data_IF_324137145677
#
_entry.id   IF_324137145677
#
_cell.length_a   1.000
_cell.length_b   1.000
_cell.length_c   1.000
_cell.angle_alpha   90.00
_cell.angle_beta   90.00
_cell.angle_gamma   90.00
#
_symmetry.space_group_name_H-M   'P 1'
#
loop_
_entity.id
_entity.type
_entity.pdbx_description
1 polymer ?
#
# COMPACT_ATOMS: atom_id res chain seq x y z
N UNK A 1 -9.45 4.35 -18.10
CA UNK A 1 -7.96 4.54 -17.89
C UNK A 1 -6.81 3.81 -19.05
N UNK A 2 -5.56 4.72 -19.45
CA UNK A 2 -5.16 4.09 -20.49
C UNK A 2 -3.80 3.65 -19.31
N UNK A 3 -3.11 2.30 -19.08
CA UNK A 3 -2.09 2.10 -18.60
C UNK A 3 -0.97 2.29 -19.01
N UNK A 4 0.24 3.43 -18.26
CA UNK A 4 1.23 3.40 -18.69
C UNK A 4 2.34 3.37 -17.42
N UNK A 5 3.24 2.30 -17.95
CA UNK A 5 4.18 1.52 -16.66
C UNK A 5 5.23 2.54 -16.51
N UNK A 6 5.71 2.73 -15.57
CA UNK A 6 6.80 3.31 -15.29
C UNK A 6 8.04 2.68 -14.64
N UNK A 7 8.89 2.71 -14.77
CA UNK A 7 10.11 2.20 -14.26
C UNK A 7 10.58 2.23 -13.10
N UNK A 8 11.42 0.92 -12.52
CA UNK A 8 12.04 1.02 -11.50
C UNK A 8 13.25 0.91 -11.56
N UNK A 9 14.71 1.48 -10.61
CA UNK A 9 15.38 1.74 -10.85
C UNK A 9 16.13 0.34 -10.37
N UNK A 10 17.55 0.21 -10.57
CA UNK A 10 17.68 -1.52 -9.75
C UNK A 10 18.10 -1.86 -8.38
N UNK A 11 17.48 -1.02 -7.35
CA UNK A 11 17.28 -0.78 -6.40
C UNK A 11 15.99 -0.97 -6.30
N UNK A 12 15.52 -1.27 -7.10
CA UNK A 12 13.52 -1.49 -6.46
C UNK A 12 12.63 -0.03 -6.36
N UNK A 13 13.46 0.80 -6.41
CA UNK A 13 12.32 2.38 -6.49
C UNK A 13 11.55 2.73 -7.99
N UNK A 14 10.82 3.63 -7.70
CA UNK A 14 10.62 4.39 -9.02
C UNK A 14 11.14 5.07 -9.53
N UNK A 15 11.58 5.13 -10.55
CA UNK A 15 12.58 5.31 -11.63
C UNK A 15 11.86 6.88 -11.91
N UNK A 16 12.85 8.15 -11.06
CA UNK A 16 12.17 9.66 -11.15
C UNK A 16 12.19 10.18 -12.43
N UNK A 17 13.33 9.93 -12.91
CA UNK A 17 13.25 10.33 -14.31
C UNK A 17 12.58 9.71 -15.39
N UNK A 18 12.07 8.61 -15.61
CA UNK A 18 11.42 8.25 -16.01
C UNK A 18 9.63 8.19 -16.04
N UNK A 19 9.32 8.80 -14.52
CA UNK A 19 7.85 8.81 -14.45
C UNK A 19 7.96 10.26 -15.06
N UNK A 20 9.14 11.43 -14.81
CA UNK A 20 8.86 13.19 -15.19
C UNK A 20 8.42 13.07 -17.05
N UNK A 21 9.59 12.09 -17.43
CA UNK A 21 9.51 12.06 -19.25
C UNK A 21 7.83 11.50 -19.31
N UNK A 22 7.22 10.34 -18.89
CA UNK A 22 6.29 9.88 -18.88
C UNK A 22 4.98 10.86 -18.59
N UNK A 23 5.09 11.51 -17.28
CA UNK A 23 4.22 12.94 -17.20
C UNK A 23 4.03 13.61 -17.68
N UNK A 24 5.33 14.00 -18.21
CA UNK A 24 5.61 15.10 -19.53
C UNK A 24 4.73 14.87 -20.92
N UNK A 25 4.92 13.79 -21.06
CA UNK A 25 4.68 13.31 -22.97
C UNK A 25 3.09 13.31 -22.31
N UNK A 26 2.58 12.70 -21.23
CA UNK A 26 1.40 12.46 -21.18
C UNK A 26 0.24 13.93 -20.25
N UNK A 27 1.43 15.10 -20.06
CA UNK A 27 0.48 15.67 -19.46
C UNK A 27 -0.98 16.00 -19.79
N UNK A 28 -1.54 16.70 -21.15
CA UNK A 28 -2.74 16.62 -21.92
C UNK A 28 -3.72 15.63 -21.45
N UNK A 29 -3.30 14.45 -20.78
CA UNK A 29 -4.32 13.45 -20.70
C UNK A 29 -4.16 12.57 -18.93
N UNK A 30 -3.04 13.22 -18.46
CA UNK A 30 -2.74 12.84 -17.29
C UNK A 30 -3.38 12.08 -16.23
N UNK A 31 -4.10 11.14 -15.71
CA UNK A 31 -5.28 11.38 -14.96
C UNK A 31 -4.94 10.77 -13.46
N UNK A 32 -4.03 10.09 -13.24
CA UNK A 32 -3.56 9.73 -12.11
C UNK A 32 -2.07 8.69 -12.33
N UNK A 33 -1.34 9.20 -11.17
CA UNK A 33 -0.89 7.43 -10.92
C UNK A 33 -1.26 6.61 -9.26
N UNK A 34 -1.18 5.39 -9.21
CA UNK A 34 -1.28 4.50 -8.56
C UNK A 34 0.25 3.88 -8.36
N UNK A 35 0.90 4.09 -6.36
CA UNK A 35 2.04 3.77 -6.32
C UNK A 35 1.39 3.09 -4.83
N UNK A 36 2.80 2.58 -3.83
CA UNK A 36 2.08 1.83 -3.34
C UNK A 36 3.52 2.36 -2.21
N UNK A 37 3.13 2.66 -1.09
CA UNK A 37 4.13 2.71 0.44
C UNK A 37 3.72 2.24 1.52
N UNK A 38 4.93 1.80 2.47
CA UNK A 38 6.19 1.18 1.61
C UNK A 38 5.90 0.19 0.32
N UNK A 39 6.87 0.59 -0.35
CA UNK A 39 6.90 -0.04 -1.80
C UNK A 39 6.43 -1.65 -1.63
N UNK A 40 5.92 -2.64 -2.75
CA UNK A 40 5.92 -3.61 -2.41
C UNK A 40 7.51 -4.50 -2.70
N UNK A 41 8.27 -4.01 -2.33
CA UNK A 41 9.34 -4.70 -2.40
C UNK A 41 9.69 -4.72 -0.53
N UNK A 42 9.31 -4.01 0.45
CA UNK A 42 9.34 -3.75 1.55
C UNK A 42 9.70 -3.09 1.97
N UNK A 43 10.67 -1.69 1.09
CA UNK A 43 11.38 -0.63 1.25
C UNK A 43 10.44 0.84 1.46
N UNK A 44 11.10 1.32 2.12
CA UNK A 44 10.57 3.15 2.10
C UNK A 44 11.51 4.06 1.31
N UNK A 45 10.83 4.00 0.17
CA UNK A 45 11.26 5.21 -0.97
C UNK A 45 11.51 6.44 -0.27
N UNK A 46 12.70 7.20 -0.44
CA UNK A 46 13.04 8.46 -0.22
C UNK A 46 12.19 9.25 -0.92
N UNK A 47 11.96 9.40 -2.29
CA UNK A 47 11.60 10.15 -3.23
C UNK A 47 9.94 10.31 -3.04
N UNK A 48 9.36 9.81 -2.71
CA UNK A 48 7.79 8.94 -2.41
C UNK A 48 7.29 10.93 -2.74
N UNK A 49 7.72 11.73 -2.12
CA UNK A 49 6.95 12.97 -1.94
C UNK A 49 7.33 13.91 -3.62
N UNK A 50 8.17 13.75 -3.84
CA UNK A 50 8.65 13.96 -5.32
C UNK A 50 7.56 13.43 -6.37
N UNK A 51 7.81 12.01 -6.07
CA UNK A 51 6.64 11.55 -6.70
C UNK A 51 5.53 11.97 -7.15
N UNK A 52 4.85 12.34 -5.52
CA UNK A 52 3.65 13.01 -5.46
C UNK A 52 3.51 14.40 -6.17
N UNK A 53 4.33 15.04 -5.92
CA UNK A 53 4.79 16.33 -6.33
C UNK A 53 4.43 16.54 -7.93
N UNK A 54 5.40 15.81 -8.90
CA UNK A 54 5.48 15.36 -10.35
C UNK A 54 3.64 14.99 -10.79
N UNK A 55 2.86 14.31 -10.42
CA UNK A 55 2.31 13.92 -10.64
C UNK A 55 1.02 15.17 -10.79
N UNK A 56 0.96 15.71 -9.20
CA UNK A 56 0.12 16.84 -9.15
C UNK A 56 0.91 18.18 -10.11
N UNK A 57 1.98 18.48 -10.58
CA UNK A 57 2.71 19.26 -11.32
C UNK A 57 2.42 19.50 -12.99
N UNK A 58 1.71 17.88 -13.19
CA UNK A 58 1.32 17.59 -14.68
C UNK A 58 -0.14 17.30 -14.51
N UNK A 59 -1.04 17.77 -13.45
CA UNK A 59 -2.84 17.52 -13.24
C UNK A 59 -3.10 16.68 -12.67
N UNK A 60 -2.49 15.62 -12.47
CA UNK A 60 -2.70 14.08 -12.27
C UNK A 60 -3.13 14.39 -10.69
N UNK A 61 -3.75 13.21 -10.37
CA UNK A 61 -3.91 12.76 -9.18
C UNK A 61 -3.07 11.42 -8.39
N UNK A 62 -2.83 11.54 -7.01
CA UNK A 62 -2.00 10.39 -6.38
C UNK A 62 -3.11 9.82 -5.58
N UNK A 63 -2.86 8.13 -6.47
CA UNK A 63 -3.65 6.66 -5.68
C UNK A 63 -2.70 6.34 -4.89
N UNK A 64 -2.83 6.00 -3.28
CA UNK A 64 -1.68 5.72 -2.66
C UNK A 64 -2.34 3.93 -2.66
N UNK A 65 -1.96 2.74 -2.95
CA UNK A 65 -2.04 1.09 -2.31
C UNK A 65 -1.58 1.64 -0.90
N UNK A 66 -2.84 1.29 0.01
CA UNK A 66 -3.08 1.15 0.85
C UNK A 66 -2.78 0.39 1.94
N UNK A 67 -2.46 -1.24 0.99
CA UNK A 67 -2.41 -2.44 1.21
C UNK A 67 -1.23 -2.67 2.50
N UNK A 68 0.00 -1.82 2.25
CA UNK A 68 1.14 -1.81 3.37
C UNK A 68 0.78 -0.67 4.15
N UNK A 69 0.09 -0.45 4.78
CA UNK A 69 -0.50 0.86 5.92
C UNK A 69 0.04 0.12 7.24
N UNK A 70 0.56 -1.00 7.61
CA UNK A 70 0.69 -1.68 9.02
C UNK A 70 1.95 -1.30 9.11
N UNK A 71 2.68 -0.86 7.83
CA UNK A 71 4.29 0.00 8.13
C UNK A 71 3.96 1.50 8.51
N UNK A 72 3.12 2.09 8.18
CA UNK A 72 2.78 3.09 8.47
C UNK A 72 2.18 4.20 9.94
N UNK A 73 1.02 2.98 10.44
CA UNK A 73 -0.17 3.66 11.24
C UNK A 73 1.03 4.46 12.43
N UNK A 74 0.11 5.83 12.87
CA UNK A 74 0.38 6.24 13.91
C UNK A 74 2.25 6.64 13.95
N UNK A 75 2.53 6.38 12.75
CA UNK A 75 4.47 6.76 12.07
C UNK A 75 3.98 8.65 10.91
N UNK A 76 3.28 7.54 9.95
CA UNK A 76 3.39 8.73 8.86
C UNK A 76 1.53 8.37 8.74
N UNK A 77 1.08 9.26 7.51
CA UNK A 77 -0.21 8.59 6.65
C UNK A 77 -0.24 9.36 5.40
N UNK A 78 -1.44 8.67 4.46
CA UNK A 78 -0.75 8.43 2.86
C UNK A 78 -1.41 10.20 2.46
N UNK A 79 -2.00 11.07 3.22
CA UNK A 79 -2.36 12.32 2.91
C UNK A 79 -0.91 12.98 3.45
N UNK A 80 -0.25 13.13 4.61
CA UNK A 80 0.68 13.70 4.63
C UNK A 80 1.88 13.64 3.59
N UNK A 81 1.80 12.27 3.08
CA UNK A 81 2.71 11.45 1.83
C UNK A 81 2.72 12.53 0.95
N UNK A 82 1.27 12.54 0.37
CA UNK A 82 0.50 14.07 -0.52
C UNK A 82 -0.64 13.27 -1.45
N UNK A 83 -0.47 11.71 -1.34
CA UNK A 83 -1.73 11.05 -1.43
C UNK A 83 -2.95 11.76 -1.51
N UNK A 84 -4.02 11.82 -2.60
CA UNK A 84 -5.54 11.99 -2.91
C UNK A 84 -6.58 11.46 -2.38
N UNK A 85 -5.99 10.28 -2.64
CA UNK A 85 -7.14 8.97 -2.36
C UNK A 85 -5.90 7.68 -1.87
N UNK A 86 -7.04 6.98 -1.16
CA UNK A 86 -5.85 5.56 -0.28
C UNK A 86 -6.91 4.86 0.07
N UNK A 87 -7.05 3.36 -0.69
CA UNK A 87 -7.84 2.63 0.12
C UNK A 87 -6.85 1.70 1.38
N UNK A 88 -7.75 0.86 1.84
CA UNK A 88 -7.33 0.53 2.93
C UNK A 88 -7.87 -1.22 3.03
N UNK A 89 -7.13 -2.16 3.18
CA UNK A 89 -7.08 -3.65 3.52
C UNK A 89 -7.36 -3.41 5.27
N UNK A 90 -8.83 -3.59 5.70
CA UNK A 90 -9.12 -3.45 7.08
C UNK A 90 -8.73 -5.01 7.23
N UNK A 91 -9.03 -6.17 6.00
CA UNK A 91 -8.32 -7.61 6.71
C UNK A 91 -7.07 -7.59 6.44
N UNK A 92 -6.07 -6.65 6.48
CA UNK A 92 -5.00 -7.11 6.70
C UNK A 92 -4.75 -6.28 7.58
N UNK A 93 -4.77 -4.94 7.43
CA UNK A 93 -3.86 -4.00 8.86
C UNK A 93 -4.29 -3.89 9.97
N UNK A 94 -6.53 -4.11 9.80
CA UNK A 94 -7.03 -3.49 10.79
C UNK A 94 -7.77 -5.18 10.96
N UNK A 95 -7.16 -6.04 10.97
CA UNK A 95 -7.95 -7.42 11.91
C UNK A 95 -9.07 -8.00 11.37
N UNK A 96 -9.53 -7.48 10.55
CA UNK A 96 -10.92 -8.79 10.02
C UNK A 96 -9.65 -9.82 9.28
N UNK A 97 -10.40 -10.96 9.44
CA UNK A 97 -9.88 -12.21 9.52
C UNK A 97 -10.07 -12.47 8.05
N UNK A 98 -8.69 -13.00 8.10
CA UNK A 98 -8.53 -13.87 6.49
C UNK A 98 -9.60 -14.29 5.18
N UNK A 99 -10.49 -15.67 6.39
CA UNK A 99 -10.83 -16.65 5.92
C UNK A 99 -10.80 -17.76 5.05
N UNK A 100 -9.69 -17.69 4.74
CA UNK A 100 -9.51 -18.41 3.77
C UNK A 100 -9.92 -18.25 2.14
N UNK A 101 -9.44 -16.75 2.02
CA UNK A 101 -10.24 -16.00 0.77
C UNK A 101 -10.84 -15.14 1.11
N UNK A 102 -11.71 -14.43 2.10
CA UNK A 102 -12.68 -13.49 2.63
C UNK A 102 -12.99 -13.87 3.70
N UNK A 103 -14.01 -12.70 4.12
CA UNK A 103 -14.38 -11.52 3.52
C UNK A 103 -13.13 -10.15 3.83
N UNK A 104 -13.14 -9.53 3.08
CA UNK A 104 -12.71 -7.98 3.12
C UNK A 104 -13.62 -6.71 2.97
N UNK A 105 -12.86 -5.76 3.67
CA UNK A 105 -13.21 -4.56 3.67
C UNK A 105 -12.21 -3.46 2.80
N UNK A 106 -12.26 -2.47 1.73
CA UNK A 106 -11.49 -1.57 1.17
C UNK A 106 -12.43 -0.17 1.26
N UNK A 107 -12.29 0.11 2.39
CA UNK A 107 -12.99 1.62 2.71
C UNK A 107 -11.94 2.57 1.80
N UNK A 108 -12.00 3.57 1.12
CA UNK A 108 -11.27 4.80 1.00
C UNK A 108 -11.25 6.02 1.33
N UNK A 109 -10.42 6.36 1.95
CA UNK A 109 -9.81 7.98 2.30
C UNK A 109 -9.75 8.90 0.89
N UNK A 110 -10.62 9.70 1.14
CA UNK A 110 -9.66 10.72 0.11
C UNK A 110 -10.01 12.27 0.49
N UNK A 111 -8.96 13.21 -0.15
CA UNK A 111 -9.26 14.39 0.06
C UNK A 111 -10.39 15.16 0.33
N UNK A 112 -10.66 16.25 0.71
CA UNK A 112 -11.80 17.22 0.75
C UNK A 112 -12.21 17.80 -0.91
N UNK A 113 -11.57 17.88 -1.85
CA UNK A 113 -11.69 17.83 -3.19
C UNK A 113 -12.36 16.74 -4.13
N UNK A 114 -12.23 15.78 -3.57
CA UNK A 114 -12.57 14.38 -3.69
C UNK A 114 -13.80 13.77 -3.45
N UNK A 115 -14.08 14.65 -2.05
CA UNK A 115 -14.99 14.49 -0.83
C UNK A 115 -16.46 13.91 -1.67
N UNK A 116 -16.72 14.88 -2.69
CA UNK A 116 -18.32 15.30 -3.69
C UNK A 116 -18.45 13.83 -4.59
N UNK A 117 -17.42 13.57 -4.85
CA UNK A 117 -17.48 12.47 -5.90
C UNK A 117 -17.27 11.30 -5.46
N UNK A 118 -17.52 10.77 -4.11
CA UNK A 118 -16.83 9.49 -3.65
C UNK A 118 -18.43 8.49 -4.00
N UNK A 119 -18.36 7.60 -3.87
CA UNK A 119 -19.42 6.46 -4.18
C UNK A 119 -20.71 6.45 -3.33
N UNK A 120 -21.95 7.17 -3.86
CA UNK A 120 -23.19 6.96 -3.38
C UNK A 120 -24.10 6.05 -3.96
N UNK A 121 -25.18 5.68 -3.30
CA UNK A 121 -25.72 4.76 -3.22
C UNK A 121 -27.45 5.10 -3.83
N UNK A 122 -28.22 4.49 -4.60
CA UNK A 122 -29.88 4.75 -5.04
C UNK A 122 -30.58 4.63 -3.95
N UNK A 123 -30.40 3.88 -2.93
CA UNK A 123 -31.27 3.66 -1.91
C UNK A 123 -31.25 4.79 -0.85
N UNK A 124 -29.85 5.30 -0.41
CA UNK A 124 -29.72 5.43 1.26
C UNK A 124 -28.32 6.54 0.53
N UNK A 125 -29.03 7.61 0.47
CA UNK A 125 -29.21 9.21 -0.24
C UNK A 125 -27.93 9.53 1.25
N UNK A 126 -26.80 10.45 1.49
CA UNK A 126 -25.80 10.84 1.63
C UNK A 126 -25.90 12.43 1.49
N UNK A 127 -25.88 13.48 2.11
CA UNK A 127 -25.89 14.62 2.02
C UNK A 127 -24.60 15.03 1.35
N UNK A 128 -24.87 16.07 0.63
CA UNK A 128 -23.34 16.60 -0.34
C UNK A 128 -22.68 15.65 -0.92
N UNK A 129 -23.11 14.49 -1.47
CA UNK A 129 -22.88 13.37 -2.48
C UNK A 129 -23.21 13.84 -3.72
N UNK A 130 -22.55 14.05 -4.80
CA UNK A 130 -22.90 14.15 -6.29
C UNK A 130 -23.01 12.92 -6.85
N UNK A 131 -22.91 11.84 -6.59
CA UNK A 131 -22.85 10.62 -7.11
C UNK A 131 -23.58 9.73 -6.65
N UNK A 132 -24.86 10.08 -6.83
CA UNK A 132 -26.23 9.66 -6.28
C UNK A 132 -26.67 7.94 -6.20
N UNK A 133 -25.86 7.89 -7.56
CA UNK A 133 -26.68 6.51 -8.79
C UNK A 133 -25.42 5.81 -8.77
N UNK A 134 -23.72 6.46 -8.36
CA UNK A 134 -22.92 5.63 -8.60
C UNK A 134 -22.51 4.85 -7.53
N UNK A 135 -23.22 3.51 -7.48
CA UNK A 135 -22.81 2.36 -6.61
C UNK A 135 -21.70 1.58 -7.26
N UNK A 136 -20.83 1.22 -6.12
CA UNK A 136 -19.84 0.39 -6.37
C UNK A 136 -19.73 -1.28 -5.59
N UNK A 137 -21.15 -0.99 -4.85
CA UNK A 137 -21.66 -2.28 -3.57
C UNK A 137 -22.83 -1.97 -4.21
N UNK A 138 -23.42 -3.52 -3.74
CA UNK A 138 -24.96 -4.03 -3.41
C UNK A 138 -25.82 -2.74 -2.20
N UNK A 139 -24.76 -3.08 -0.97
CA UNK A 139 -25.06 -2.43 0.13
C UNK A 139 -24.39 -1.27 0.20
N UNK A 140 -24.96 -0.10 0.63
CA UNK A 140 -24.52 1.48 0.60
C UNK A 140 -23.40 1.48 1.67
N UNK A 141 -23.01 0.45 2.42
CA UNK A 141 -21.53 0.27 3.42
C UNK A 141 -21.19 -1.58 3.05
N UNK A 142 -21.78 -1.78 2.13
CA UNK A 142 -21.06 -3.31 2.01
C UNK A 142 -20.97 -4.35 2.90
N UNK A 143 -19.91 -4.82 3.30
CA UNK A 143 -20.43 -6.04 4.57
C UNK A 143 -20.01 -5.24 5.83
N UNK A 144 -20.88 -4.36 6.08
CA UNK A 144 -21.32 -3.63 7.32
C UNK A 144 -20.59 -4.59 8.89
N UNK A 145 -21.16 -5.53 8.92
CA UNK A 145 -21.19 -6.49 10.04
C UNK A 145 -19.84 -6.74 10.72
N UNK A 146 -18.72 -7.20 9.69
CA UNK A 146 -17.72 -6.90 10.04
C UNK A 146 -16.56 -5.64 10.59
N UNK A 147 -17.37 -4.74 10.07
CA UNK A 147 -16.69 -3.11 10.52
C UNK A 147 -16.42 -3.16 11.85
N UNK A 148 -17.38 -3.58 12.79
CA UNK A 148 -16.86 -3.62 14.54
C UNK A 148 -15.85 -4.05 14.66
N UNK A 149 -15.22 -4.87 13.92
CA UNK A 149 -13.98 -5.60 14.06
C UNK A 149 -12.42 -4.91 14.08
N UNK A 150 -12.26 -3.88 12.93
CA UNK A 150 -11.73 -2.92 12.86
C UNK A 150 -11.69 -1.91 13.61
N UNK A 151 -12.87 -1.46 14.30
CA UNK A 151 -13.58 -0.56 14.95
C UNK A 151 -12.61 -0.84 16.48
N UNK A 152 -13.03 -2.11 16.90
CA UNK A 152 -12.54 -2.40 17.83
C UNK A 152 -10.86 -2.79 18.58
N UNK A 153 -10.38 -3.66 17.24
CA UNK A 153 -8.82 -3.11 17.26
C UNK A 153 -8.34 -1.46 17.54
N UNK A 154 -8.73 -0.63 17.16
CA UNK A 154 -8.73 0.65 17.21
C UNK A 154 -8.80 1.12 18.21
N UNK A 155 -10.41 1.01 18.53
CA UNK A 155 -10.57 1.87 20.20
C UNK A 155 -9.62 0.91 21.34
N UNK A 156 -9.46 -0.50 20.92
CA UNK A 156 -8.33 -0.89 22.25
C UNK A 156 -6.96 -1.07 22.44
N UNK A 157 -6.61 -0.46 21.08
CA UNK A 157 -5.03 -0.44 20.88
C UNK A 157 -4.67 1.06 20.94
N UNK A 158 -5.94 2.54 21.21
CA UNK A 158 -5.65 3.73 21.14
C UNK A 158 -4.47 4.45 20.04
N UNK A 159 -3.93 5.01 20.06
CA UNK A 159 -3.08 6.31 19.20
C UNK A 159 -1.82 5.43 19.79
N UNK A 160 -1.23 4.96 21.02
CA UNK A 160 -0.55 4.72 21.41
C UNK A 160 0.26 3.38 21.15
N UNK A 161 -0.76 2.32 21.17
CA UNK A 161 -0.80 1.19 20.74
C UNK A 161 -0.84 0.92 19.17
N UNK A 162 -1.77 1.31 18.42
CA UNK A 162 -1.20 1.83 16.84
C UNK A 162 0.23 1.95 16.71
N UNK A 163 0.91 3.00 17.25
CA UNK A 163 2.24 3.16 17.03
C UNK A 163 2.67 2.06 16.96
N UNK A 164 3.05 1.59 18.10
CA UNK A 164 3.54 0.85 18.53
C UNK A 164 3.34 -0.67 18.22
N UNK A 165 2.29 -1.21 16.95
CA UNK A 165 2.02 -2.52 16.51
C UNK A 165 3.15 -2.01 14.84
N UNK A 166 2.96 -0.82 14.41
CA UNK A 166 3.50 -0.51 13.33
C UNK A 166 5.26 -0.57 13.62
N UNK A 167 5.81 0.05 14.95
CA UNK A 167 6.87 0.04 15.07
C UNK A 167 7.50 -1.67 15.23
N UNK A 168 6.77 -2.19 15.88
CA UNK A 168 7.36 -3.78 16.38
C UNK A 168 6.69 -4.45 14.99
N UNK A 169 5.95 -4.22 13.88
CA UNK A 169 5.76 -5.08 12.50
C UNK A 169 7.33 -4.56 12.01
N UNK A 170 7.81 -3.14 11.57
CA UNK A 170 9.07 -2.84 11.37
C UNK A 170 10.33 -3.57 11.87
N UNK A 171 10.53 -3.44 13.31
CA UNK A 171 11.56 -4.38 14.10
C UNK A 171 11.20 -5.74 13.85
N UNK A 172 10.24 -6.76 13.58
CA UNK A 172 10.78 -7.84 13.15
C UNK A 172 10.76 -8.62 12.03
N UNK A 173 10.43 -7.51 11.12
CA UNK A 173 10.74 -7.96 9.35
C UNK A 173 12.38 -7.27 9.79
N UNK A 174 12.82 -6.18 9.91
CA UNK A 174 14.78 -6.06 10.26
C UNK A 174 14.68 -7.23 11.05
N UNK A 175 15.16 -7.69 11.72
CA UNK A 175 15.12 -8.48 12.72
C UNK A 175 15.43 -10.10 11.71
N UNK A 176 14.20 -10.38 11.03
CA UNK A 176 14.31 -11.64 10.29
C UNK A 176 15.60 -11.42 9.01
N UNK A 177 15.01 -10.35 8.37
CA UNK A 177 16.35 -9.72 7.51
C UNK A 177 17.98 -9.78 8.02
N UNK A 178 17.65 -9.37 9.30
CA UNK A 178 19.39 -9.13 9.59
C UNK A 178 19.91 -10.82 9.64
N UNK A 179 18.82 -11.81 10.33
CA UNK A 179 19.21 -13.36 11.14
C UNK A 179 19.41 -13.87 9.77
N UNK A 180 18.65 -13.27 8.77
CA UNK A 180 18.72 -14.36 7.43
C UNK A 180 19.57 -13.77 6.16
N UNK A 181 20.38 -12.63 5.97
CA UNK A 181 20.85 -12.38 5.01
C UNK A 181 22.25 -12.99 4.58
N UNK A 182 22.72 -13.57 5.82
CA UNK A 182 24.34 -13.99 5.13
C UNK A 182 23.66 -15.66 4.52
N UNK A 183 22.85 -16.26 4.88
CA UNK A 183 22.73 -17.58 4.16
C UNK A 183 21.49 -17.11 2.44
N UNK A 184 20.39 -16.19 3.19
CA UNK A 184 19.84 -15.40 1.95
C UNK A 184 19.44 -14.11 1.74
N UNK A 185 20.42 -13.79 0.72
CA UNK A 185 20.39 -12.35 0.64
C UNK A 185 19.42 -11.62 0.33
N UNK A 186 19.50 -10.41 1.45
CA UNK A 186 17.54 -9.38 1.28
C UNK A 186 17.95 -8.69 -0.23
N UNK A 187 17.30 -9.15 -1.10
CA UNK A 187 16.91 -8.28 -2.67
C UNK A 187 16.99 -6.50 -2.37
N UNK A 188 16.13 -6.08 -1.96
CA UNK A 188 15.82 -4.90 -1.56
C UNK A 188 16.07 -3.78 -0.33
N UNK A 189 16.76 -3.08 0.35
CA UNK A 189 16.98 -2.36 1.21
C UNK A 189 16.79 -1.05 1.02
N UNK A 190 16.04 -0.04 1.69
CA UNK A 190 15.89 0.91 2.16
C UNK A 190 17.56 1.83 2.32
N UNK A 191 17.81 3.34 2.85
CA UNK A 191 18.50 3.97 3.86
C UNK A 191 18.95 3.10 4.92
N UNK A 192 20.54 2.47 5.29
CA UNK A 192 20.86 2.18 6.19
C UNK A 192 20.64 0.53 5.91
N UNK A 193 20.31 0.10 4.77
CA UNK A 193 20.04 -1.81 4.63
C UNK A 193 18.81 -1.96 5.14
N UNK A 194 18.27 -1.46 6.31
CA UNK A 194 16.66 -1.57 6.50
C UNK A 194 15.46 -1.52 5.34
N UNK A 195 14.79 -2.49 6.24
CA UNK A 195 13.45 -2.63 5.76
C UNK A 195 12.47 -2.44 6.07
N UNK A 196 10.77 -2.35 5.68
CA UNK A 196 9.84 -1.87 6.11
C UNK A 196 9.22 -2.62 7.26
N UNK A 197 7.87 -3.74 6.68
CA UNK A 197 7.07 -4.35 7.66
C UNK A 197 7.08 -5.61 6.58
N UNK A 198 8.20 -5.96 5.69
CA UNK A 198 8.12 -7.15 5.02
C UNK A 198 9.91 -6.82 4.39
N UNK A 199 9.99 -8.30 3.92
CA UNK A 199 11.48 -8.20 3.09
C UNK A 199 11.13 -9.39 2.08
N UNK A 200 11.98 -9.03 1.16
CA UNK A 200 12.06 -9.98 0.01
C UNK A 200 13.73 -10.89 0.38
N UNK A 201 13.63 -12.41 0.04
CA UNK A 201 14.93 -13.18 0.42
C UNK A 201 14.75 -13.27 -1.55
N UNK A 202 16.24 -13.88 -1.44
CA UNK A 202 16.70 -13.92 -2.81
C UNK A 202 17.49 -15.21 -2.90
N UNK A 203 16.69 -16.42 -3.17
CA UNK A 203 16.49 -17.62 -3.42
C UNK A 203 17.43 -18.17 -4.70
N UNK A 204 17.35 -17.17 -5.45
CA UNK A 204 18.54 -17.07 -7.00
C UNK A 204 19.40 -17.99 -7.38
N UNK A 205 20.52 -17.35 -6.21
CA UNK A 205 21.89 -18.01 -5.84
C UNK A 205 21.48 -19.38 -5.70
N UNK A 206 20.83 -19.69 -4.62
CA UNK A 206 20.65 -20.77 -4.24
C UNK A 206 19.77 -21.88 -5.05
N UNK A 207 19.30 -21.59 -6.21
CA UNK A 207 18.22 -22.56 -7.13
C UNK A 207 19.32 -22.97 -8.14
N UNK A 208 20.70 -21.39 -8.66
CA UNK A 208 21.21 -21.31 -9.57
C UNK A 208 22.73 -22.93 -9.09
N UNK A 209 22.88 -22.89 -7.72
CA UNK A 209 23.59 -23.75 -7.10
C UNK A 209 23.31 -25.57 -6.83
N UNK A 210 21.81 -25.35 -6.18
CA UNK A 210 21.67 -26.61 -5.99
C UNK A 210 19.82 -27.25 -6.96
N UNK A 211 19.90 -26.12 -7.22
CA UNK A 211 18.66 -27.03 -8.46
C UNK A 211 17.08 -26.49 -7.01
N UNK A 212 17.42 -26.25 -5.86
CA UNK A 212 16.47 -26.27 -5.03
C UNK A 212 15.27 -24.78 -5.73
N UNK A 213 13.75 -25.05 -5.59
CA UNK A 213 13.28 -23.68 -6.22
C UNK A 213 12.43 -23.03 -5.14
N UNK A 214 11.71 -22.24 -5.02
CA UNK A 214 11.09 -21.20 -4.30
C UNK A 214 10.16 -22.20 -3.86
N UNK A 215 9.64 -22.99 -5.45
CA UNK A 215 8.04 -23.80 -4.26
C UNK A 215 8.87 -25.36 -3.40
N UNK A 216 9.91 -25.69 -3.61
CA UNK A 216 10.77 -26.74 -2.36
C UNK A 216 10.77 -25.72 -1.04
N UNK A 217 11.22 -24.65 -1.15
CA UNK A 217 11.33 -24.34 0.31
C UNK A 217 9.80 -23.83 0.98
N UNK A 218 9.22 -23.40 0.13
CA UNK A 218 7.94 -23.62 0.85
C UNK A 218 6.94 -24.81 1.03
N UNK A 219 7.04 -25.42 0.62
CA UNK A 219 6.58 -27.02 0.61
C UNK A 219 7.16 -27.28 1.65
N UNK A 220 8.44 -27.17 2.13
CA UNK A 220 8.91 -27.54 3.16
C UNK A 220 8.64 -27.08 4.72
N UNK A 221 8.38 -25.43 4.66
CA UNK A 221 7.81 -24.66 5.79
C UNK A 221 6.52 -25.12 6.10
N UNK A 222 6.02 -25.69 4.86
CA UNK A 222 4.22 -25.39 5.08
C UNK A 222 3.75 -26.82 6.04
#
# INVERSE_FOLDING_TARGET
MQVVVVACDKNGNIDLADLRAKAEQHAANLSCIMVTYPSTHGVYEETIREVCEVVHQFGGQVYLDGANMNAQVGITSPGFIGADVSHLNLHKTFCIPHGGGGPGMGPIGVKSHLAPFVPGHSVVQIEGMLTRQGAVSAAPFGSASILPISWMYIRMMGAEGLKQASQMAILNANYIATRLKDAFPVLYTGRDGRVAHECILDIRPLKEETGISELDIAKATD
#
